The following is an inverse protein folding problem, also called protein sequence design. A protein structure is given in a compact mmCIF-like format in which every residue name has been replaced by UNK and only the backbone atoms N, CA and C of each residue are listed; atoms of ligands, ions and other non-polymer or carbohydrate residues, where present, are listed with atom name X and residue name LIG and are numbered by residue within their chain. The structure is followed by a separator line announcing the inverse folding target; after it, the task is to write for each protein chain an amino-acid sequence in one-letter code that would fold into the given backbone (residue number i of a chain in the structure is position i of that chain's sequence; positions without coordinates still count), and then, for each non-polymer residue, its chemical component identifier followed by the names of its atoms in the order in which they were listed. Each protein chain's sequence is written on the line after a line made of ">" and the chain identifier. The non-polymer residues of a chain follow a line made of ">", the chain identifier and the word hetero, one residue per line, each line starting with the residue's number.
data_IF_423553862348
#
_entry.id   IF_423553862348
#
_cell.length_a   1.000
_cell.length_b   1.000
_cell.length_c   1.000
_cell.angle_alpha   90.00
_cell.angle_beta   90.00
_cell.angle_gamma   90.00
#
_symmetry.space_group_name_H-M   'P 1'
#
loop_
_entity.id
_entity.type
_entity.pdbx_description
1 polymer ?
#
# COMPACT_ATOMS: atom_id res chain seq x y z
N UNK A 1 14.44 16.63 18.81
CA UNK A 1 13.72 15.34 18.89
C UNK A 1 12.66 15.74 18.48
N UNK A 2 11.88 15.03 17.25
CA UNK A 2 10.50 14.96 17.27
C UNK A 2 9.75 15.02 18.22
N UNK A 3 8.34 15.27 18.30
CA UNK A 3 7.42 15.33 19.77
C UNK A 3 7.18 13.76 19.49
N UNK A 4 6.89 12.79 20.00
CA UNK A 4 6.62 11.19 20.08
C UNK A 4 5.43 11.31 20.83
N UNK A 5 4.16 10.91 19.70
CA UNK A 5 3.18 10.94 20.70
C UNK A 5 3.02 9.64 21.37
N UNK A 6 1.93 9.40 22.49
CA UNK A 6 2.17 7.91 23.32
C UNK A 6 1.68 7.15 21.95
N UNK A 7 2.32 5.89 22.42
CA UNK A 7 1.88 4.47 21.28
C UNK A 7 0.69 4.22 21.89
N UNK A 8 -0.70 4.10 21.08
CA UNK A 8 -1.71 3.44 20.66
C UNK A 8 -1.87 2.48 20.59
N UNK A 9 -2.46 1.19 20.75
CA UNK A 9 -3.00 0.01 20.19
C UNK A 9 -4.46 0.25 19.46
N UNK A 10 -4.07 -0.32 18.14
CA UNK A 10 -5.36 -0.23 16.97
C UNK A 10 -5.35 -1.71 16.76
N UNK A 11 -6.88 -1.77 16.56
CA UNK A 11 -7.44 -3.61 16.55
C UNK A 11 -8.14 -2.75 14.67
N UNK A 12 -7.98 -3.35 14.17
CA UNK A 12 -8.63 -3.23 12.82
C UNK A 12 -9.16 -4.77 12.25
N UNK A 13 -10.46 -4.85 12.35
CA UNK A 13 -11.69 -6.07 11.70
C UNK A 13 -12.01 -5.21 10.38
N UNK A 14 -11.15 -6.37 9.75
CA UNK A 14 -11.90 -5.92 7.90
C UNK A 14 -12.81 -7.24 7.35
N UNK A 15 -13.72 -6.49 7.37
CA UNK A 15 -15.27 -7.08 6.73
C UNK A 15 -15.35 -7.19 5.06
N UNK A 16 -16.01 -8.55 4.40
CA UNK A 16 -16.52 -8.86 3.27
C UNK A 16 -17.60 -9.58 3.34
N UNK A 17 -18.06 -9.78 2.11
CA UNK A 17 -19.18 -11.24 2.08
C UNK A 17 -18.35 -12.35 1.82
N UNK A 18 -19.46 -13.49 1.97
CA UNK A 18 -18.53 -15.00 1.53
C UNK A 18 -17.80 -14.96 0.43
N UNK A 19 -18.93 -14.58 -0.90
CA UNK A 19 -18.05 -14.15 -2.12
C UNK A 19 -16.66 -13.54 -2.01
N UNK A 20 -16.54 -12.50 -1.41
CA UNK A 20 -15.43 -11.51 -1.58
C UNK A 20 -15.86 -10.52 -2.25
N UNK A 21 -17.11 -9.76 -2.64
CA UNK A 21 -17.59 -8.83 -3.48
C UNK A 21 -16.67 -7.37 -3.23
N UNK A 22 -16.30 -7.31 -1.42
CA UNK A 22 -15.60 -5.83 -1.81
C UNK A 22 -14.51 -6.25 -2.44
N UNK A 23 -13.31 -7.31 -2.39
CA UNK A 23 -12.07 -7.14 -2.90
C UNK A 23 -12.41 -7.44 -4.49
N UNK A 24 -13.37 -8.02 -4.86
CA UNK A 24 -13.66 -8.16 -6.36
C UNK A 24 -13.86 -6.80 -7.01
N UNK A 25 -14.71 -5.67 -6.19
CA UNK A 25 -14.51 -4.39 -6.84
C UNK A 25 -13.65 -3.88 -6.16
N UNK A 26 -12.28 -3.94 -5.93
CA UNK A 26 -11.29 -3.61 -5.22
C UNK A 26 -11.58 -2.60 -4.23
N UNK A 27 -12.63 -2.84 -3.57
CA UNK A 27 -12.99 -1.87 -2.31
C UNK A 27 -12.00 -2.91 -1.07
N UNK A 28 -12.15 -2.13 -0.05
CA UNK A 28 -11.88 -2.56 1.67
C UNK A 28 -12.45 -1.82 2.58
N UNK A 29 -13.28 -2.73 3.12
CA UNK A 29 -14.11 -2.38 4.49
C UNK A 29 -13.63 -2.64 5.86
N UNK A 30 -12.96 -1.91 6.54
CA UNK A 30 -12.36 -1.90 7.70
C UNK A 30 -13.33 -1.37 9.24
N UNK A 31 -13.79 -2.00 10.28
CA UNK A 31 -14.18 -1.00 11.26
C UNK A 31 -13.07 -1.44 12.68
N UNK A 32 -12.27 0.00 12.86
CA UNK A 32 -10.89 0.06 13.75
C UNK A 32 -11.68 0.38 14.95
N UNK A 33 -11.16 -0.45 16.24
CA UNK A 33 -10.84 0.06 17.66
C UNK A 33 -9.85 0.79 17.79
N UNK A 34 -10.38 2.27 18.51
CA UNK A 34 -9.52 2.72 18.74
C UNK A 34 -9.58 3.28 20.36
N UNK A 35 -9.10 2.65 21.39
CA UNK A 35 -9.39 2.95 22.47
C UNK A 35 -10.92 3.21 22.81
N UNK A 36 -12.13 2.29 22.31
CA UNK A 36 -12.90 2.40 22.96
C UNK A 36 -14.13 3.39 21.50
N UNK A 37 -13.37 4.17 20.69
CA UNK A 37 -13.67 5.02 19.48
C UNK A 37 -14.03 3.87 18.41
N UNK A 38 -14.99 3.43 17.48
CA UNK A 38 -14.95 2.78 16.35
C UNK A 38 -15.30 3.80 14.62
N UNK A 39 -14.04 3.27 14.32
CA UNK A 39 -13.82 3.73 12.69
C UNK A 39 -14.05 3.27 11.99
N UNK A 40 -15.36 3.40 11.12
CA UNK A 40 -15.62 2.75 9.98
C UNK A 40 -14.76 3.17 8.67
N UNK A 41 -14.00 2.82 7.99
CA UNK A 41 -13.24 2.73 6.61
C UNK A 41 -13.72 2.21 5.27
N UNK A 42 -14.47 2.80 4.78
CA UNK A 42 -14.37 2.33 3.13
C UNK A 42 -12.84 3.18 2.07
N UNK A 43 -12.45 1.80 1.76
CA UNK A 43 -11.00 2.07 0.85
C UNK A 43 -11.45 1.64 -0.59
N UNK A 44 -11.06 3.06 -2.01
CA UNK A 44 -10.61 2.15 -2.83
C UNK A 44 -9.96 1.94 -4.17
N UNK A 45 -9.00 0.71 -3.88
CA UNK A 45 -8.10 1.16 -5.20
C UNK A 45 -7.25 -0.29 -4.78
N UNK A 46 -7.48 -0.99 -6.45
CA UNK A 46 -6.00 -1.76 -6.34
C UNK A 46 -4.66 -0.94 -6.37
N UNK A 47 -3.83 -1.70 -6.72
CA UNK A 47 -2.46 -1.35 -7.19
C UNK A 47 -2.29 -1.39 -8.35
N UNK A 48 -3.61 -1.49 -9.41
CA UNK A 48 -3.75 -1.61 -11.11
C UNK A 48 -3.68 -0.09 -11.16
N UNK A 49 -2.33 0.41 -12.18
CA UNK A 49 -2.29 1.36 -12.68
C UNK A 49 -1.68 2.74 -11.67
N UNK A 50 -0.54 2.38 -11.06
CA UNK A 50 0.08 3.50 -10.97
C UNK A 50 0.41 4.80 -10.42
N UNK A 51 -0.65 5.23 -9.86
CA UNK A 51 -1.07 6.25 -8.59
C UNK A 51 -1.01 5.61 -6.77
N UNK A 52 0.14 5.42 -6.32
CA UNK A 52 0.28 4.98 -5.36
C UNK A 52 -0.48 5.99 -3.97
N UNK A 53 -1.19 6.92 -4.14
CA UNK A 53 -1.06 8.00 -3.70
C UNK A 53 -2.27 8.91 -3.42
N UNK A 54 -3.29 8.64 -4.23
CA UNK A 54 -4.66 9.32 -4.35
C UNK A 54 -5.56 8.23 -4.60
N UNK A 55 -6.70 7.50 -3.54
CA UNK A 55 -7.59 6.71 -3.40
C UNK A 55 -8.45 7.40 -2.38
N UNK A 56 -9.81 6.84 -2.93
CA UNK A 56 -11.17 7.22 -2.17
C UNK A 56 -10.88 6.69 -0.96
N UNK A 57 -11.12 7.88 0.42
CA UNK A 57 -11.34 7.00 1.65
C UNK A 57 -11.95 7.64 1.89
N UNK A 58 -12.84 7.03 2.67
CA UNK A 58 -14.08 7.78 3.52
C UNK A 58 -14.31 7.24 4.61
N UNK A 59 -14.09 7.60 5.61
CA UNK A 59 -14.00 7.72 7.41
C UNK A 59 -15.31 8.05 7.85
N UNK A 60 -15.99 7.32 8.94
CA UNK A 60 -16.84 7.62 9.77
C UNK A 60 -16.65 7.31 10.91
N UNK A 61 -16.87 7.46 12.09
CA UNK A 61 -17.27 7.50 13.53
C UNK A 61 -18.62 6.47 13.70
N UNK A 62 -18.33 5.01 14.00
CA UNK A 62 -19.80 4.31 14.16
C UNK A 62 -19.90 3.86 15.97
N UNK A 63 -21.29 3.57 15.80
CA UNK A 63 -21.80 3.35 17.38
C UNK A 63 -21.41 1.97 18.13
N UNK A 64 -20.60 1.16 16.79
CA UNK A 64 -20.55 -0.57 17.41
C UNK A 64 -19.27 -0.40 16.75
N UNK A 65 -18.86 -2.09 17.03
CA UNK A 65 -17.85 -2.52 16.54
C UNK A 65 -18.31 -3.64 15.61
N UNK A 66 -18.94 -2.40 14.76
CA UNK A 66 -19.28 -3.66 13.54
C UNK A 66 -19.61 -2.57 12.36
N UNK A 67 -19.76 -3.35 11.02
CA UNK A 67 -20.39 -2.47 9.95
C UNK A 67 -21.45 -1.43 10.37
N UNK A 68 -21.44 -0.43 9.84
CA UNK A 68 -22.70 0.43 9.33
C UNK A 68 -22.88 0.87 7.88
N UNK A 69 -23.02 0.04 7.48
CA UNK A 69 -23.85 0.25 5.87
C UNK A 69 -24.70 1.64 5.72
N UNK A 70 -25.22 2.08 6.56
CA UNK A 70 -25.57 3.38 6.61
C UNK A 70 -25.10 4.73 6.82
N UNK A 71 -24.22 4.58 7.36
CA UNK A 71 -22.76 4.90 7.75
C UNK A 71 -22.94 6.88 6.29
N UNK A 72 -22.92 8.00 7.02
CA UNK A 72 -23.38 9.28 5.98
C UNK A 72 -21.95 8.87 5.02
N UNK A 73 -20.88 9.21 5.22
CA UNK A 73 -19.75 8.73 4.22
C UNK A 73 -19.03 7.70 3.65
N UNK A 74 -19.11 6.40 4.38
CA UNK A 74 -18.38 5.57 4.01
C UNK A 74 -19.74 4.43 3.70
N UNK A 75 -20.58 4.71 4.28
CA UNK A 75 -22.16 3.50 3.63
C UNK A 75 -22.42 3.66 2.16
N UNK A 76 -22.36 4.86 1.40
CA UNK A 76 -22.62 5.42 -0.13
C UNK A 76 -21.58 4.86 -0.81
N UNK A 77 -20.39 4.01 -0.38
CA UNK A 77 -19.29 3.54 -1.28
C UNK A 77 -19.46 1.86 -1.24
N UNK A 78 -20.25 1.35 0.00
CA UNK A 78 -20.49 -0.45 -0.48
C UNK A 78 -21.63 -0.34 -1.16
N UNK A 79 -21.56 -1.69 -2.12
CA UNK A 79 -22.01 -2.46 -3.24
C UNK A 79 -23.29 -2.58 -2.58
N UNK A 80 -24.79 -2.43 -2.98
CA UNK A 80 -26.19 -2.66 -2.53
C UNK A 80 -25.70 -4.35 -2.22
N UNK A 81 -25.01 -5.09 -2.74
CA UNK A 81 -25.25 -6.46 -2.62
C UNK A 81 -24.07 -7.30 -1.47
N UNK A 82 -23.43 -6.17 -0.81
CA UNK A 82 -22.74 -6.37 0.29
C UNK A 82 -23.05 -5.87 1.35
N UNK A 83 -24.07 -5.26 1.33
CA UNK A 83 -24.85 -4.57 2.81
C UNK A 83 -25.59 -5.70 3.74
N UNK A 84 -25.60 -6.71 2.96
CA UNK A 84 -26.43 -7.75 3.95
C UNK A 84 -25.90 -9.21 4.37
N UNK A 85 -24.75 -8.99 4.24
CA UNK A 85 -23.90 -10.47 4.45
C UNK A 85 -22.48 -10.33 4.92
N UNK A 86 -22.03 -9.21 5.24
CA UNK A 86 -20.75 -8.51 5.84
C UNK A 86 -20.37 -9.60 6.55
N UNK A 87 -19.35 -10.33 6.99
CA UNK A 87 -18.90 -10.86 7.79
C UNK A 87 -17.09 -10.54 8.41
N UNK A 88 -16.72 -10.56 9.34
CA UNK A 88 -14.86 -10.76 9.51
C UNK A 88 -14.50 -11.41 8.50
N UNK A 89 -13.36 -11.11 8.19
CA UNK A 89 -12.20 -12.02 7.01
C UNK A 89 -11.29 -11.89 8.09
N UNK A 90 -10.40 -10.80 8.11
CA UNK A 90 -9.19 -10.69 8.99
C UNK A 90 -8.93 -9.41 9.77
N UNK A 91 -8.32 -9.63 11.31
CA UNK A 91 -8.04 -8.90 11.52
C UNK A 91 -6.59 -8.10 11.60
N UNK A 92 -6.34 -6.81 11.61
CA UNK A 92 -5.10 -6.38 12.07
C UNK A 92 -5.06 -5.76 13.54
N UNK A 93 -3.86 -6.58 14.24
CA UNK A 93 -3.79 -5.74 16.00
C UNK A 93 -2.07 -5.09 15.80
N UNK A 94 -2.28 -3.63 15.55
CA UNK A 94 -0.96 -3.13 15.84
C UNK A 94 -0.69 -2.07 17.22
N UNK A 95 0.83 -2.18 17.54
CA UNK A 95 1.08 -1.39 18.83
C UNK A 95 1.70 0.02 17.29
N UNK A 96 0.90 1.01 17.59
CA UNK A 96 1.59 2.60 16.55
C UNK A 96 2.22 3.36 17.42
N UNK A 97 3.43 4.12 17.46
CA UNK A 97 4.19 4.77 17.66
C UNK A 97 4.08 5.95 16.28
N UNK A 98 3.61 7.26 16.74
CA UNK A 98 3.83 8.31 15.44
C UNK A 98 4.86 9.13 16.17
N UNK A 99 5.45 9.98 14.91
CA UNK A 99 6.04 10.88 15.18
C UNK A 99 6.24 12.25 13.69
N UNK A 100 5.64 13.06 14.50
CA UNK A 100 5.78 14.64 13.51
C UNK A 100 7.17 15.02 13.07
N UNK A 101 7.22 14.89 12.17
CA UNK A 101 8.53 15.24 11.05
C UNK A 101 8.90 16.64 10.77
N UNK A 102 8.91 17.71 11.11
CA UNK A 102 8.76 18.97 9.85
C UNK A 102 10.32 19.33 9.44
N UNK A 103 10.91 18.30 8.34
CA UNK A 103 11.97 18.48 7.39
C UNK A 103 12.23 19.90 6.94
N UNK A 104 11.50 20.81 6.60
CA UNK A 104 11.80 21.83 6.08
C UNK A 104 10.50 23.15 6.94
N UNK A 105 10.38 24.04 6.39
CA UNK A 105 9.21 25.26 6.58
C UNK A 105 8.32 25.06 5.56
N UNK A 106 7.07 24.77 6.16
CA UNK A 106 5.98 24.35 5.44
C UNK A 106 5.79 23.02 4.51
N UNK A 107 6.81 22.19 5.47
CA UNK A 107 6.66 20.59 5.23
C UNK A 107 6.24 19.74 6.17
N UNK A 108 5.35 19.12 6.37
CA UNK A 108 4.73 18.29 7.46
C UNK A 108 4.79 16.78 7.10
N UNK A 109 5.04 15.67 7.62
CA UNK A 109 5.75 14.44 7.56
C UNK A 109 5.20 14.05 9.03
N UNK A 110 3.90 12.78 9.02
CA UNK A 110 4.09 11.78 9.92
C UNK A 110 4.29 10.47 9.29
N UNK A 111 5.54 10.08 10.86
CA UNK A 111 6.15 9.14 10.75
C UNK A 111 5.36 7.97 10.97
N UNK A 112 4.96 6.73 10.99
CA UNK A 112 4.14 5.68 11.94
C UNK A 112 5.32 4.63 12.05
N UNK A 113 5.62 3.92 13.32
CA UNK A 113 6.09 3.05 13.54
C UNK A 113 4.91 1.81 13.92
N UNK A 114 4.65 1.01 13.15
CA UNK A 114 3.67 -0.26 13.27
C UNK A 114 4.30 -1.67 14.02
N UNK A 115 3.92 -2.42 14.72
CA UNK A 115 4.52 -3.16 15.31
C UNK A 115 3.52 -4.53 15.65
N UNK A 116 3.26 -5.20 15.31
CA UNK A 116 2.15 -6.73 15.56
C UNK A 116 1.58 -7.29 14.18
N UNK A 117 0.47 -7.65 14.08
CA UNK A 117 0.22 -9.18 13.17
C UNK A 117 -1.00 -8.76 12.31
N UNK A 118 -1.44 -9.36 11.31
CA UNK A 118 -2.38 -9.73 10.44
C UNK A 118 -3.01 -11.17 10.99
N UNK A 119 -4.33 -11.36 11.46
CA UNK A 119 -5.01 -12.66 11.27
C UNK A 119 -6.01 -13.06 10.88
N UNK A 120 -5.96 -14.13 10.34
CA UNK A 120 -7.28 -14.66 9.23
C UNK A 120 -8.15 -15.26 10.30
N UNK A 121 -9.53 -14.87 10.00
CA UNK A 121 -10.60 -15.05 11.55
C UNK A 121 -10.76 -16.96 11.33
N UNK A 122 -11.07 -16.96 9.88
CA UNK A 122 -11.53 -18.24 9.75
C UNK A 122 -10.58 -19.70 9.64
N UNK A 123 -9.50 -19.31 9.61
CA UNK A 123 -8.45 -19.70 9.28
C UNK A 123 -6.59 -19.72 10.07
N UNK A 124 -6.12 -20.91 10.34
CA UNK A 124 -4.72 -20.42 11.34
C UNK A 124 -3.90 -19.74 10.93
N UNK A 125 -3.75 -18.69 9.77
CA UNK A 125 -3.05 -17.72 8.92
C UNK A 125 -2.52 -16.81 10.31
N UNK A 126 -1.34 -16.30 10.37
CA UNK A 126 -0.55 -14.89 11.14
C UNK A 126 0.44 -14.58 10.20
N UNK A 127 0.42 -13.37 9.74
CA UNK A 127 1.73 -12.44 9.34
C UNK A 127 1.78 -11.64 10.37
N UNK A 128 3.15 -11.40 10.57
CA UNK A 128 3.64 -10.19 11.47
C UNK A 128 3.71 -8.87 10.46
N UNK A 129 3.91 -8.20 11.40
CA UNK A 129 3.95 -6.46 11.08
C UNK A 129 5.06 -6.22 11.44
N UNK A 130 5.78 -5.39 11.15
CA UNK A 130 6.79 -4.70 11.77
C UNK A 130 7.44 -3.73 10.42
N UNK A 131 6.62 -2.02 10.21
CA UNK A 131 6.49 -1.26 9.13
C UNK A 131 6.97 0.22 9.90
N UNK A 132 7.55 0.82 8.69
CA UNK A 132 7.69 2.19 9.44
C UNK A 132 6.53 3.03 7.97
N UNK A 133 5.69 3.91 7.94
CA UNK A 133 4.88 4.29 7.15
C UNK A 133 5.15 5.77 7.45
N UNK A 134 5.49 6.67 6.33
CA UNK A 134 5.70 7.96 6.27
C UNK A 134 4.22 8.74 5.14
N UNK A 135 3.76 9.84 5.70
CA UNK A 135 2.88 10.41 5.17
C UNK A 135 2.80 11.67 5.33
N UNK A 136 2.99 12.03 4.13
CA UNK A 136 2.76 13.55 3.84
C UNK A 136 1.81 14.19 4.23
N UNK A 137 1.76 15.20 5.13
CA UNK A 137 0.26 16.28 5.72
C UNK A 137 0.61 17.80 4.84
N UNK A 138 2.04 17.88 4.63
CA UNK A 138 1.64 19.27 3.66
C UNK A 138 3.34 19.46 3.08
N UNK A 139 3.72 20.32 2.04
CA UNK A 139 4.63 20.47 1.39
C UNK A 139 4.75 19.67 -0.02
N UNK A 140 6.19 19.15 -0.24
CA UNK A 140 6.78 18.55 -0.95
C UNK A 140 6.92 17.07 -1.49
N UNK A 141 6.62 16.07 -2.23
CA UNK A 141 6.62 14.81 -2.07
C UNK A 141 7.91 14.27 -2.15
N UNK A 142 8.62 15.18 -2.81
CA UNK A 142 9.91 14.66 -2.72
C UNK A 142 10.68 14.64 -1.55
N UNK A 143 10.18 14.96 -0.40
CA UNK A 143 10.67 14.67 0.68
C UNK A 143 10.73 13.51 1.57
N UNK A 144 9.86 13.02 1.17
CA UNK A 144 9.11 11.40 1.83
C UNK A 144 10.95 10.49 1.03
N UNK A 145 10.93 10.66 0.02
CA UNK A 145 11.95 9.94 -0.84
C UNK A 145 13.54 10.34 -0.20
N UNK A 146 13.73 11.68 0.49
CA UNK A 146 14.56 11.73 1.02
C UNK A 146 14.99 11.41 2.71
N UNK A 147 13.66 11.75 3.23
CA UNK A 147 13.55 10.91 4.66
C UNK A 147 13.34 9.55 4.47
N UNK A 148 13.05 7.95 3.37
CA UNK A 148 13.26 6.71 3.17
C UNK A 148 14.84 6.85 3.12
N UNK A 149 15.74 7.98 2.54
CA UNK A 149 17.17 7.44 1.77
C UNK A 149 17.87 7.78 3.31
N UNK A 150 17.44 8.72 4.27
CA UNK A 150 18.10 8.45 5.44
C UNK A 150 17.51 7.72 6.69
N UNK A 151 16.50 7.21 6.37
CA UNK A 151 16.20 5.86 7.51
C UNK A 151 17.00 4.53 6.69
N UNK A 152 17.26 4.98 5.59
CA UNK A 152 17.92 3.40 4.86
C UNK A 152 19.08 3.53 5.43
N UNK A 153 19.57 4.15 6.14
CA UNK A 153 21.55 4.42 6.67
C UNK A 153 21.00 4.02 8.23
N UNK A 154 20.32 3.79 8.88
CA UNK A 154 19.96 3.62 9.91
C UNK A 154 19.38 1.73 10.46
N UNK A 155 18.89 1.60 9.33
CA UNK A 155 17.73 0.52 9.36
C UNK A 155 17.56 -0.39 8.14
N UNK A 156 17.92 -1.38 8.15
CA UNK A 156 17.20 -2.65 6.91
C UNK A 156 15.91 -2.57 6.55
N UNK A 157 15.53 -1.27 5.97
CA UNK A 157 14.03 -1.56 5.50
C UNK A 157 14.30 -1.42 3.75
N UNK A 158 12.34 -2.29 3.75
CA UNK A 158 12.52 -2.40 2.46
C UNK A 158 11.14 -1.75 2.34
N UNK A 159 11.27 -1.68 0.71
CA UNK A 159 9.57 -1.16 0.29
C UNK A 159 8.39 -2.52 0.70
N UNK A 160 7.56 -1.84 0.94
CA UNK A 160 6.10 -3.18 1.06
C UNK A 160 5.35 -2.78 0.35
N UNK A 161 5.17 -3.04 -1.12
CA UNK A 161 4.07 -2.49 -2.29
C UNK A 161 2.86 -3.28 -2.10
N UNK A 162 2.49 -4.01 -0.98
CA UNK A 162 1.30 -4.49 -0.37
C UNK A 162 0.83 -4.19 0.84
N UNK A 163 -0.31 -3.53 0.56
CA UNK A 163 -0.95 -2.97 1.40
C UNK A 163 -1.75 -3.78 2.66
N UNK A 164 -1.64 -3.52 4.13
CA UNK A 164 -2.06 -4.69 5.08
C UNK A 164 -3.09 -5.33 4.74
N UNK A 165 -4.41 -4.74 3.62
CA UNK A 165 -5.69 -5.22 3.57
C UNK A 165 -4.87 -5.94 2.49
N UNK A 166 -4.47 -6.23 1.35
CA UNK A 166 -4.07 -7.03 0.25
C UNK A 166 -3.24 -7.94 1.37
N UNK A 167 -2.29 -7.59 2.09
CA UNK A 167 -1.93 -9.01 2.82
C UNK A 167 -2.75 -9.70 3.48
N UNK A 168 -3.56 -9.43 3.94
CA UNK A 168 -4.66 -9.49 5.02
C UNK A 168 -5.80 -10.78 3.97
N UNK A 169 -6.29 -10.22 2.62
CA UNK A 169 -6.88 -11.03 1.75
C UNK A 169 -6.17 -12.10 1.19
N UNK A 170 -4.57 -11.89 0.85
CA UNK A 170 -3.42 -12.99 0.47
C UNK A 170 -3.57 -13.90 2.13
N UNK A 171 -3.37 -13.85 3.10
CA UNK A 171 -3.63 -14.58 4.31
C UNK A 171 -4.71 -15.56 4.47
N UNK A 172 -5.70 -14.77 3.94
CA UNK A 172 -6.76 -15.51 4.14
C UNK A 172 -7.26 -16.57 3.10
N UNK A 173 -6.75 -15.97 1.40
CA UNK A 173 -6.83 -16.74 0.40
C UNK A 173 -6.14 -18.16 0.28
N UNK A 174 -4.44 -17.63 0.59
CA UNK A 174 -3.54 -18.43 0.69
C UNK A 174 -2.76 -19.38 2.06
N UNK A 175 -3.17 -18.69 2.88
CA UNK A 175 -2.62 -18.72 4.43
C UNK A 175 -0.71 -18.38 4.05
N UNK A 176 -0.31 -19.41 4.94
CA UNK A 176 1.23 -18.09 5.23
C UNK A 176 2.42 -18.48 4.32
N UNK A 177 1.30 -19.03 2.98
CA UNK A 177 2.29 -19.20 1.89
C UNK A 177 2.74 -17.55 1.30
N UNK A 178 3.80 -17.84 0.86
CA UNK A 178 4.17 -16.38 -0.05
C UNK A 178 3.59 -16.08 -1.13
N UNK A 179 3.70 -15.11 -1.61
CA UNK A 179 2.96 -14.72 -2.73
C UNK A 179 3.51 -15.37 -4.36
N UNK A 180 2.84 -15.55 -5.45
CA UNK A 180 3.23 -16.24 -6.38
C UNK A 180 4.31 -14.67 -7.75
N UNK A 181 4.94 -15.21 -8.14
CA UNK A 181 5.71 -14.40 -8.93
C UNK A 181 4.69 -13.37 -9.61
N UNK A 182 4.79 -12.00 -10.12
CA UNK A 182 3.91 -11.32 -11.04
C UNK A 182 4.61 -10.92 -12.46
N UNK A 183 3.74 -11.02 -13.58
CA UNK A 183 4.66 -10.77 -14.84
C UNK A 183 4.39 -9.55 -15.29
N UNK A 184 5.36 -8.50 -16.36
CA UNK A 184 4.70 -7.70 -16.65
C UNK A 184 3.25 -7.50 -17.21
N UNK A 185 2.49 -6.67 -16.77
CA UNK A 185 1.48 -6.08 -18.04
C UNK A 185 1.63 -5.31 -19.01
N UNK A 186 0.45 -5.47 -20.22
CA UNK A 186 1.06 -4.51 -20.60
C UNK A 186 0.37 -3.16 -20.13
N UNK A 187 1.23 -1.99 -20.57
CA UNK A 187 1.83 -0.62 -20.66
C UNK A 187 -0.16 -0.09 -21.79
N UNK A 188 -0.97 -0.02 -20.75
CA UNK A 188 -1.73 1.19 -21.87
C UNK A 188 -1.27 2.47 -22.14
N UNK A 189 -0.85 2.99 -23.38
CA UNK A 189 -0.70 4.26 -23.39
C UNK A 189 -1.90 4.76 -24.95
N UNK A 190 -2.26 5.56 -24.27
CA UNK A 190 -3.55 6.89 -25.11
C UNK A 190 -2.70 7.76 -26.33
N UNK A 191 -2.90 8.29 -27.33
CA UNK A 191 -2.40 9.13 -28.34
C UNK A 191 -2.51 10.36 -27.36
N UNK A 192 -3.44 11.00 -26.84
CA UNK A 192 -3.23 11.75 -26.12
C UNK A 192 -2.27 12.59 -25.25
N UNK A 193 -1.62 11.34 -24.64
CA UNK A 193 -0.88 11.21 -23.77
C UNK A 193 0.88 12.05 -23.96
N UNK A 194 0.93 13.10 -22.96
CA UNK A 194 2.25 13.66 -23.66
C UNK A 194 3.46 12.47 -23.36
N UNK A 195 4.69 12.79 -23.80
CA UNK A 195 5.47 12.22 -23.69
C UNK A 195 6.31 11.55 -22.23
N UNK A 196 5.75 12.57 -21.34
CA UNK A 196 6.22 12.34 -20.31
C UNK A 196 5.62 11.93 -19.43
N UNK A 197 3.93 11.73 -19.56
CA UNK A 197 3.54 11.12 -18.98
C UNK A 197 3.38 9.79 -19.52
N UNK A 198 3.91 9.03 -20.66
CA UNK A 198 4.14 8.08 -21.20
C UNK A 198 5.40 7.51 -20.57
N UNK A 199 6.25 8.05 -20.26
CA UNK A 199 7.33 7.68 -19.56
C UNK A 199 7.09 7.61 -18.20
N UNK A 200 6.33 7.88 -17.31
CA UNK A 200 5.80 8.34 -16.11
C UNK A 200 5.34 6.72 -15.94
N UNK A 201 4.28 6.27 -16.81
CA UNK A 201 3.50 4.97 -16.89
C UNK A 201 4.42 3.89 -17.07
N UNK A 202 5.39 4.21 -18.31
CA UNK A 202 6.06 2.85 -18.14
C UNK A 202 6.96 2.92 -17.43
N UNK A 203 7.55 3.84 -16.83
CA UNK A 203 7.87 3.48 -15.06
C UNK A 203 7.47 3.12 -13.77
N UNK A 204 6.09 3.56 -13.33
CA UNK A 204 5.57 3.37 -12.72
C UNK A 204 5.13 1.44 -13.48
N UNK A 205 4.69 1.67 -14.26
CA UNK A 205 4.76 -0.14 -14.40
C UNK A 205 6.00 -1.06 -14.28
N UNK A 206 7.23 -0.53 -14.72
CA UNK A 206 8.28 -1.09 -14.92
C UNK A 206 8.46 -1.57 -13.23
N UNK A 207 8.39 -0.40 -11.96
CA UNK A 207 8.89 -0.32 -10.65
C UNK A 207 7.87 -1.05 -9.53
N UNK A 208 7.00 -1.03 -10.31
CA UNK A 208 5.58 -2.19 -9.68
C UNK A 208 5.91 -3.54 -9.97
N UNK A 209 6.25 -3.65 -11.11
CA UNK A 209 6.43 -5.81 -11.50
C UNK A 209 7.61 -5.87 -10.54
N UNK A 210 8.87 -4.87 -10.37
CA UNK A 210 9.79 -5.05 -9.50
C UNK A 210 9.34 -5.27 -7.89
N UNK A 211 8.95 -4.35 -7.75
CA UNK A 211 8.33 -4.19 -5.96
C UNK A 211 7.23 -5.83 -5.66
N UNK A 212 6.45 -5.83 -6.89
CA UNK A 212 5.33 -6.72 -6.33
C UNK A 212 6.09 -8.29 -6.33
N UNK A 213 7.25 -8.10 -6.99
CA UNK A 213 8.04 -9.75 -6.83
C UNK A 213 9.05 -9.76 -5.99
N UNK A 214 9.02 -8.76 -5.49
CA UNK A 214 10.33 -9.23 -3.84
C UNK A 214 9.87 -9.88 -2.93
N UNK A 215 8.51 -10.16 -2.59
CA UNK A 215 7.97 -11.46 -1.76
C UNK A 215 8.77 -12.97 -2.31
N UNK A 216 7.94 -12.89 -3.62
CA UNK A 216 8.32 -14.18 -4.31
C UNK A 216 9.88 -14.82 -4.18
N UNK A 217 10.95 -13.54 -4.70
CA UNK A 217 12.42 -13.57 -4.47
C UNK A 217 12.67 -14.27 -3.17
N UNK A 218 12.17 -13.28 -2.05
CA UNK A 218 13.14 -13.49 -0.24
C UNK A 218 12.12 -14.57 -0.07
N UNK A 219 11.22 -15.54 -0.75
CA UNK A 219 10.92 -16.85 -0.82
C UNK A 219 11.51 -17.86 -1.11
N UNK A 220 13.15 -17.64 -2.20
CA UNK A 220 13.56 -18.48 -2.73
C UNK A 220 12.65 -18.87 -4.28
N UNK A 221 11.56 -18.45 -4.87
CA UNK A 221 10.51 -18.73 -5.84
C UNK A 221 12.22 -18.24 -7.18
N UNK A 222 11.94 -18.87 -7.94
CA UNK A 222 13.31 -18.65 -8.87
C UNK A 222 12.29 -18.18 -10.01
N UNK A 223 11.28 -18.11 -9.98
CA UNK A 223 10.23 -17.15 -11.13
C UNK A 223 9.99 -15.37 -10.45
N UNK A 224 10.16 -15.53 -9.75
CA UNK A 224 10.88 -14.25 -8.36
C UNK A 224 11.60 -13.30 -8.87
N UNK A 225 12.84 -14.49 -8.67
CA UNK A 225 14.04 -13.61 -9.21
C UNK A 225 13.79 -13.32 -10.93
N UNK A 226 13.53 -14.61 -11.62
CA UNK A 226 13.24 -13.95 -13.07
C UNK A 226 12.46 -12.71 -13.49
N UNK A 227 11.51 -12.70 -12.94
CA UNK A 227 10.46 -11.35 -13.05
C UNK A 227 11.06 -10.02 -12.71
N UNK A 228 11.55 -10.02 -11.54
CA UNK A 228 12.78 -8.83 -10.95
C UNK A 228 13.98 -8.84 -12.10
N UNK A 229 14.18 -9.57 -12.46
CA UNK A 229 15.57 -8.89 -13.44
C UNK A 229 14.81 -8.69 -14.67
N UNK A 230 13.62 -9.26 -15.23
CA UNK A 230 12.92 -8.70 -16.86
C UNK A 230 12.70 -6.95 -16.09
N UNK A 231 11.71 -6.56 -14.91
CA UNK A 231 11.33 -5.16 -14.38
C UNK A 231 12.50 -4.35 -14.59
N UNK A 232 13.97 -4.79 -13.83
CA UNK A 232 14.85 -4.01 -14.11
C UNK A 232 15.23 -3.77 -15.69
N UNK A 233 15.13 -4.69 -16.41
CA UNK A 233 15.74 -5.10 -17.58
C UNK A 233 14.92 -3.36 -18.58
N UNK A 234 13.20 -4.03 -18.17
CA UNK A 234 12.47 -2.62 -18.79
C UNK A 234 12.70 -1.67 -18.33
N UNK A 235 13.24 -1.16 -17.16
CA UNK A 235 13.25 0.30 -16.50
C UNK A 235 14.16 0.91 -16.99
N UNK A 236 15.21 0.00 -17.68
CA UNK A 236 16.63 0.52 -17.70
C UNK A 236 16.67 0.75 -19.45
N UNK A 237 15.76 0.07 -20.29
CA UNK A 237 15.64 0.18 -21.70
C UNK A 237 14.36 1.03 -21.73
N UNK A 238 13.94 1.23 -20.79
CA UNK A 238 12.55 2.71 -20.96
C UNK A 238 13.68 4.32 -20.89
N UNK A 239 14.43 3.85 -19.60
CA UNK A 239 15.39 4.94 -19.13
C UNK A 239 16.24 5.65 -20.34
N UNK A 240 17.10 4.58 -21.34
CA UNK A 240 17.51 4.33 -22.41
C UNK A 240 16.97 5.18 -23.98
N UNK A 241 15.84 4.75 -23.83
CA UNK A 241 14.84 5.31 -24.94
C UNK A 241 14.41 6.62 -25.12
N UNK A 242 14.02 7.29 -23.53
CA UNK A 242 13.83 8.47 -23.25
C UNK A 242 15.30 9.62 -23.34
N UNK A 243 16.34 8.79 -23.13
CA UNK A 243 17.71 9.21 -22.61
C UNK A 243 17.69 11.03 -23.16
N UNK A 244 17.82 11.58 -25.07
CA UNK A 244 17.19 12.53 -25.31
C UNK A 244 16.57 13.62 -24.85
N UNK A 245 15.77 12.81 -23.69
CA UNK A 245 14.74 13.93 -22.97
C UNK A 245 14.68 13.74 -22.07
N UNK A 246 15.51 13.39 -21.28
CA UNK A 246 15.62 13.52 -19.45
C UNK A 246 16.63 14.69 -19.70
N UNK A 247 16.64 15.13 -18.76
CA UNK A 247 17.49 16.32 -18.06
C UNK A 247 19.16 15.28 -17.92
N UNK A 248 19.82 15.83 -18.47
CA UNK A 248 21.41 15.43 -18.26
C UNK A 248 22.31 14.93 -17.16
N UNK A 249 21.33 15.52 -16.31
CA UNK A 249 21.82 15.05 -14.82
C UNK A 249 20.91 14.31 -14.13
N UNK A 250 20.00 13.35 -14.49
CA UNK A 250 19.15 12.74 -13.53
C UNK A 250 19.47 11.08 -14.65
N UNK A 251 20.00 11.04 -15.53
CA UNK A 251 20.36 9.68 -16.55
C UNK A 251 21.35 9.15 -15.97
N UNK A 252 22.48 9.71 -14.90
CA UNK A 252 23.76 8.93 -14.86
C UNK A 252 23.17 8.34 -13.30
N UNK A 253 22.52 8.97 -12.76
CA UNK A 253 21.79 8.34 -10.75
C UNK A 253 20.75 7.18 -11.06
N UNK A 254 20.16 6.93 -12.11
CA UNK A 254 19.50 5.83 -12.13
C UNK A 254 19.97 4.53 -13.16
N UNK A 255 21.49 4.22 -13.48
CA UNK A 255 21.48 3.72 -14.55
C UNK A 255 22.67 2.72 -13.63
N UNK A 256 23.40 3.18 -12.71
CA UNK A 256 24.72 2.90 -12.01
C UNK A 256 23.83 1.92 -10.82
#
# INVERSE_FOLDING_TARGET
>A
MAPVSAQKRLVSTYYDTPEATLKERGLTLRVRDQDGDFIQTVKAGEFAEGDLLSRGEWEDAVTENRPDPIASQSGPHLPEEATGELRPVFVTEVSRTTFAIEPAPGTAVEAAIDQGVIRAVDKDGLEPISEVELELKGGESSVLYDLAAQLLKVAPLRLEARSKSERGYHLVEHGNAPPSAVHAEPVELDRDMTVMDALQNIGRSCLAQLLRNEPAVLSGQPEGVHQMRVAVRRLRSAISSFRELLPGHEFERTVE
#
